data_IF_690515967851
#
_entry.id   IF_690515967851
#
_cell.length_a   1.000
_cell.length_b   1.000
_cell.length_c   1.000
_cell.angle_alpha   90.00
_cell.angle_beta   90.00
_cell.angle_gamma   90.00
#
_symmetry.space_group_name_H-M   'P 1'
#
loop_
_entity.id
_entity.type
_entity.pdbx_description
1 polymer ?
#
# COMPACT_ATOMS: atom_id res chain seq x y z
N UNK A 1 -6.58 -11.44 13.71
CA UNK A 1 -5.77 -12.46 12.56
C UNK A 1 -4.96 -13.17 13.86
N UNK A 2 -5.16 -14.55 13.67
CA UNK A 2 -4.29 -15.28 14.28
C UNK A 2 -3.04 -15.45 13.36
N UNK A 3 -1.80 -16.84 13.45
CA UNK A 3 -0.73 -17.07 13.00
C UNK A 3 -0.91 -18.01 12.06
N UNK A 4 -2.35 -19.24 11.78
CA UNK A 4 -2.43 -20.21 11.40
C UNK A 4 -3.01 -18.79 9.98
N UNK A 5 -4.30 -18.54 10.31
CA UNK A 5 -4.98 -18.10 9.36
C UNK A 5 -3.73 -16.83 8.47
N UNK A 6 -2.69 -16.61 8.93
CA UNK A 6 -1.91 -15.68 8.54
C UNK A 6 -0.90 -16.50 7.41
N UNK A 7 -0.40 -17.41 7.45
CA UNK A 7 0.25 -19.18 7.06
C UNK A 7 -0.61 -19.44 6.04
N UNK A 8 -2.14 -19.57 6.40
CA UNK A 8 -3.08 -19.74 4.93
C UNK A 8 -3.17 -18.36 4.36
N UNK A 9 -3.39 -17.33 4.55
CA UNK A 9 -3.34 -15.98 3.57
C UNK A 9 -2.01 -16.01 2.73
N UNK A 10 -0.97 -16.14 3.27
CA UNK A 10 0.14 -16.10 2.55
C UNK A 10 0.33 -17.65 1.48
N UNK A 11 -0.48 -18.85 1.61
CA UNK A 11 -0.23 -19.79 0.76
C UNK A 11 -1.18 -19.34 -0.42
N UNK A 12 -2.34 -18.58 -0.15
CA UNK A 12 -3.32 -17.86 -1.16
C UNK A 12 -2.50 -16.98 -2.26
N UNK A 13 -1.84 -15.96 -1.66
CA UNK A 13 -1.22 -14.56 -1.83
C UNK A 13 -0.07 -15.80 -3.11
N UNK A 14 0.67 -16.99 -2.92
CA UNK A 14 1.21 -17.47 -3.83
C UNK A 14 0.95 -17.78 -4.75
N UNK A 15 -0.03 -18.16 -5.08
CA UNK A 15 -1.12 -18.36 -6.61
C UNK A 15 -1.28 -16.93 -7.32
N UNK A 16 -0.98 -15.86 -6.88
CA UNK A 16 -1.50 -14.51 -7.90
C UNK A 16 -0.60 -14.78 -8.64
N UNK A 17 0.96 -14.80 -8.83
CA UNK A 17 2.02 -14.73 -9.44
C UNK A 17 1.72 -15.91 -10.73
N UNK A 18 0.88 -16.87 -10.73
CA UNK A 18 0.97 -18.13 -11.11
C UNK A 18 -0.93 -18.24 -11.84
N UNK A 19 -1.43 -17.57 -11.67
CA UNK A 19 -3.23 -17.72 -12.08
C UNK A 19 -3.01 -15.97 -12.83
N UNK A 20 -3.19 -16.17 -14.19
CA UNK A 20 -3.92 -14.91 -15.00
C UNK A 20 -4.88 -14.10 -14.14
N UNK A 21 -6.04 -14.50 -13.56
CA UNK A 21 -7.30 -14.07 -13.68
C UNK A 21 -6.96 -13.71 -12.10
N UNK A 22 -6.23 -14.38 -11.10
CA UNK A 22 -6.06 -13.61 -9.81
C UNK A 22 -4.92 -12.28 -9.72
N UNK A 23 -4.55 -12.32 -10.53
CA UNK A 23 -3.58 -11.58 -10.89
C UNK A 23 -3.89 -10.25 -11.24
N UNK A 24 -5.28 -10.39 -12.81
CA UNK A 24 -5.97 -9.31 -12.33
C UNK A 24 -6.50 -8.26 -11.77
N UNK A 25 -7.25 -9.46 -10.69
CA UNK A 25 -8.05 -9.16 -9.62
C UNK A 25 -7.24 -8.58 -8.07
N UNK A 26 -5.55 -8.71 -8.52
CA UNK A 26 -4.94 -8.10 -7.45
C UNK A 26 -4.58 -6.53 -7.91
N UNK A 27 -4.48 -6.75 -9.40
CA UNK A 27 -4.58 -5.28 -10.45
C UNK A 27 -5.61 -4.04 -10.00
N UNK A 28 -6.36 -4.61 -10.03
CA UNK A 28 -7.42 -3.91 -9.51
C UNK A 28 -8.21 -3.48 -8.00
N UNK A 29 -7.49 -4.26 -7.05
CA UNK A 29 -7.50 -4.09 -6.11
C UNK A 29 -6.39 -3.01 -5.68
N UNK A 30 -5.51 -3.06 -6.62
CA UNK A 30 -3.87 -2.30 -5.80
C UNK A 30 -4.36 -1.06 -6.87
N UNK A 31 -4.90 -1.15 -7.82
CA UNK A 31 -5.16 0.27 -8.58
C UNK A 31 -6.48 1.01 -7.58
N UNK A 32 -7.47 0.47 -7.07
CA UNK A 32 -8.88 0.73 -6.24
C UNK A 32 -7.80 1.99 -4.87
N UNK A 33 -6.75 0.46 -4.24
CA UNK A 33 -6.36 0.96 -3.03
C UNK A 33 -5.05 2.73 -3.00
N UNK A 34 -4.64 2.70 -4.45
CA UNK A 34 -3.52 3.90 -4.58
C UNK A 34 -4.47 4.90 -5.04
N UNK A 35 -5.70 4.89 -5.37
CA UNK A 35 -6.83 5.80 -5.43
C UNK A 35 -6.97 6.73 -4.63
N UNK A 36 -7.39 5.98 -3.47
CA UNK A 36 -7.73 6.30 -1.92
C UNK A 36 -6.75 7.25 -1.35
N UNK A 37 -5.34 7.00 -1.83
CA UNK A 37 -4.15 7.91 -0.40
C UNK A 37 -3.62 8.99 -1.49
N UNK A 38 -3.79 10.49 -0.81
CA UNK A 38 -3.72 11.70 -1.47
C UNK A 38 -2.35 11.95 -1.13
N UNK A 39 -1.63 12.19 -1.76
CA UNK A 39 -0.46 12.56 -1.64
C UNK A 39 -0.24 13.42 -0.22
N UNK A 40 -0.87 14.67 -0.71
CA UNK A 40 -0.41 15.16 -0.05
C UNK A 40 -0.93 15.64 1.58
N UNK A 41 -1.71 14.05 1.83
CA UNK A 41 -2.03 13.56 3.22
C UNK A 41 -0.70 13.38 3.59
N UNK A 42 -0.46 11.96 2.98
CA UNK A 42 1.28 11.52 3.35
C UNK A 42 2.30 12.46 3.19
N UNK A 43 2.49 13.69 2.90
CA UNK A 43 3.24 14.35 2.80
C UNK A 43 3.33 15.51 4.25
N UNK A 44 2.16 15.49 4.69
CA UNK A 44 2.16 16.29 6.17
C UNK A 44 2.75 15.60 7.58
N UNK A 45 2.47 14.05 6.81
CA UNK A 45 3.24 13.07 8.31
C UNK A 45 4.60 13.48 8.69
N UNK A 46 5.14 14.40 7.48
CA UNK A 46 6.70 14.59 8.01
C UNK A 46 6.57 16.26 8.82
N UNK A 47 5.68 16.67 8.82
CA UNK A 47 5.80 18.01 9.23
C UNK A 47 6.31 17.86 11.30
N UNK A 48 5.95 16.80 11.56
CA UNK A 48 6.81 16.56 13.04
C UNK A 48 8.51 16.74 13.07
N UNK A 49 9.42 16.84 12.04
CA UNK A 49 10.51 17.48 12.04
C UNK A 49 10.79 18.92 12.05
N UNK A 50 9.59 19.95 12.21
CA UNK A 50 9.76 21.12 12.68
C UNK A 50 9.73 20.78 14.34
N UNK A 51 9.40 20.26 14.64
CA UNK A 51 9.67 19.96 16.34
C UNK A 51 11.44 19.46 16.49
N UNK A 52 11.87 19.26 15.56
CA UNK A 52 13.51 19.30 15.45
C UNK A 52 14.18 20.24 14.89
N UNK A 53 13.36 21.12 14.35
CA UNK A 53 14.31 22.49 14.41
C UNK A 53 14.64 22.79 12.37
N UNK A 54 13.79 21.45 12.01
CA UNK A 54 13.72 21.92 10.26
C UNK A 54 13.04 23.03 9.95
N UNK A 55 13.45 23.84 9.55
CA UNK A 55 12.56 25.39 8.90
C UNK A 55 11.62 24.63 7.89
N UNK A 56 10.85 25.96 8.57
CA UNK A 56 9.48 25.35 7.41
C UNK A 56 9.51 25.40 5.87
N UNK A 57 10.45 26.70 5.43
CA UNK A 57 10.98 27.03 4.28
C UNK A 57 11.84 25.81 3.56
N UNK A 58 12.67 25.40 4.25
CA UNK A 58 13.07 23.86 3.63
C UNK A 58 12.35 22.90 3.90
N UNK A 59 11.52 22.27 4.65
CA UNK A 59 10.64 21.64 4.39
C UNK A 59 9.79 21.57 3.11
N UNK A 60 9.29 22.79 2.69
CA UNK A 60 8.61 22.80 1.79
C UNK A 60 8.82 22.63 0.88
N UNK A 61 10.61 23.50 0.61
CA UNK A 61 11.11 23.27 -0.66
C UNK A 61 11.80 21.80 -0.94
N UNK A 62 11.81 20.80 0.06
CA UNK A 62 12.26 19.55 -0.17
C UNK A 62 10.82 18.60 -0.68
N UNK A 63 9.38 19.19 0.27
CA UNK A 63 8.53 18.43 -0.34
C UNK A 63 7.94 18.69 -2.16
N UNK A 64 8.33 19.94 -2.63
CA UNK A 64 8.06 19.97 -3.62
C UNK A 64 9.55 20.03 -4.43
N UNK A 65 10.19 19.20 -4.30
CA UNK A 65 11.55 18.38 -5.18
C UNK A 65 11.15 17.27 -5.64
N UNK A 66 11.04 17.23 -7.19
CA UNK A 66 10.71 15.85 -7.70
C UNK A 66 11.13 14.64 -6.94
N UNK A 67 12.74 14.67 -6.78
CA UNK A 67 12.84 13.61 -5.91
C UNK A 67 12.01 13.15 -4.73
N UNK A 68 11.15 13.98 -3.81
CA UNK A 68 10.58 14.02 -3.04
C UNK A 68 9.24 13.71 -3.97
N UNK A 69 8.58 13.63 -4.79
CA UNK A 69 7.22 13.18 -5.19
C UNK A 69 7.11 12.23 -5.47
N UNK A 70 8.66 11.51 -6.82
CA UNK A 70 8.32 10.46 -6.93
C UNK A 70 8.68 8.77 -6.09
N UNK A 71 9.76 9.79 -4.51
CA UNK A 71 9.65 8.51 -3.52
C UNK A 71 8.13 8.49 -3.15
N UNK A 72 7.59 9.52 -2.74
CA UNK A 72 6.14 9.43 -2.40
C UNK A 72 5.45 8.46 -3.37
N UNK A 73 5.12 8.79 -4.87
CA UNK A 73 4.70 7.75 -5.36
C UNK A 73 5.14 6.77 -5.64
N UNK A 74 6.19 6.18 -5.45
CA UNK A 74 6.83 4.74 -5.08
C UNK A 74 6.31 4.49 -3.85
N UNK A 75 6.52 4.77 -3.09
CA UNK A 75 5.90 4.63 -1.68
C UNK A 75 4.64 4.05 -1.35
N UNK A 76 3.66 5.58 -2.06
CA UNK A 76 2.04 5.06 -2.07
C UNK A 76 2.14 3.63 -3.01
N UNK A 77 2.45 3.83 -3.98
CA UNK A 77 2.35 2.23 -4.76
C UNK A 77 2.68 0.87 -4.56
N UNK A 78 3.82 0.95 -3.34
CA UNK A 78 4.52 -0.42 -2.49
C UNK A 78 3.91 -0.63 -1.65
N UNK A 79 3.44 0.34 -0.81
CA UNK A 79 2.37 0.19 0.39
C UNK A 79 1.43 -0.26 -0.13
N UNK A 80 0.38 0.27 -0.89
CA UNK A 80 -1.05 -0.61 -1.70
C UNK A 80 -1.12 -2.11 -1.97
N UNK A 81 0.22 -1.86 -2.53
CA UNK A 81 0.36 -3.23 -2.92
C UNK A 81 0.59 -4.35 -2.56
N UNK A 82 1.40 -4.26 -0.99
CA UNK A 82 1.52 -5.03 0.01
C UNK A 82 -0.06 -5.42 0.27
N UNK A 83 -0.45 -4.08 0.73
CA UNK A 83 -2.12 -4.32 1.40
C UNK A 83 -2.80 -4.95 0.55
N UNK A 84 -2.92 -4.76 -0.81
CA UNK A 84 -3.93 -5.26 -1.67
C UNK A 84 -3.76 -6.66 -1.90
N UNK A 85 -2.11 -7.59 -1.67
CA UNK A 85 -2.09 -8.83 -1.63
C UNK A 85 -2.78 -9.42 -0.61
N UNK A 86 -2.83 -8.81 1.30
CA UNK A 86 -3.51 -9.23 2.19
C UNK A 86 -4.78 -9.27 1.74
N UNK A 87 -5.26 -8.06 1.58
CA UNK A 87 -6.70 -7.77 1.88
C UNK A 87 -7.51 -8.81 0.42
N UNK A 88 -7.15 -8.99 -0.83
CA UNK A 88 -7.36 -10.07 -1.43
C UNK A 88 -7.47 -11.65 -0.74
N UNK A 89 -5.67 -11.91 -0.70
CA UNK A 89 -6.47 -13.20 -0.01
C UNK A 89 -7.00 -13.76 0.81
N UNK A 90 -7.21 -13.01 1.95
CA UNK A 90 -8.45 -13.04 3.19
C UNK A 90 -10.01 -12.86 2.35
N UNK A 91 -9.95 -12.04 1.19
CA UNK A 91 -10.86 -12.16 0.56
C UNK A 91 -11.97 -13.44 0.11
N UNK A 92 -10.62 -14.41 -0.84
CA UNK A 92 -10.08 -15.38 -1.08
C UNK A 92 -10.78 -16.80 -0.31
N UNK A 93 -10.22 -16.51 1.06
CA UNK A 93 -10.08 -17.32 2.40
C UNK A 93 -11.74 -17.27 2.86
N UNK A 94 -12.21 -15.72 3.15
CA UNK A 94 -13.63 -16.10 3.73
C UNK A 94 -14.73 -16.53 2.13
N UNK A 95 -14.30 -16.69 1.19
CA UNK A 95 -15.26 -17.11 -0.31
C UNK A 95 -15.44 -18.63 -0.13
N UNK A 96 -14.06 -19.00 0.62
CA UNK A 96 -14.23 -20.81 0.90
C UNK A 96 -14.84 -21.05 1.78
N UNK A 97 -14.88 -20.21 3.07
CA UNK A 97 -15.25 -20.58 4.42
C UNK A 97 -16.94 -20.67 4.19
N UNK A 98 -17.49 -20.13 3.49
CA UNK A 98 -18.89 -19.70 2.48
C UNK A 98 -19.35 -20.94 1.64
N UNK A 99 -18.92 -21.71 0.77
CA UNK A 99 -19.44 -22.60 -0.05
C UNK A 99 -19.61 -23.98 0.70
#
# INVERSE_FOLDING_TARGET
MNVNQQLNLQKIMGAFDKDYRLSEQLYDRHVELIECIRLHQLASTFDVVLDKGVRKEVLEAAKECPEFEELMDAYRREAMAIIAKWDLADQLDGQRDAA
#
